data_IF_426738729177
#
_entry.id   IF_426738729177
#
_cell.length_a   1.000
_cell.length_b   1.000
_cell.length_c   1.000
_cell.angle_alpha   90.00
_cell.angle_beta   90.00
_cell.angle_gamma   90.00
#
_symmetry.space_group_name_H-M   'P 1'
#
loop_
_entity.id
_entity.type
_entity.pdbx_description
1 polymer ?
#
# COMPACT_ATOMS: atom_id res chain seq x y z
N UNK A 1 -4.74 -8.90 -28.12
CA UNK A 1 -3.95 -8.01 -28.64
C UNK A 1 -2.64 -7.89 -27.54
N UNK A 2 -1.16 -8.41 -28.08
CA UNK A 2 -0.23 -8.70 -27.62
C UNK A 2 0.93 -7.58 -28.06
N UNK A 3 1.02 -6.49 -27.34
CA UNK A 3 2.29 -6.03 -27.09
C UNK A 3 3.40 -6.49 -27.41
N UNK A 4 4.34 -6.72 -28.43
CA UNK A 4 5.62 -7.13 -27.97
C UNK A 4 6.65 -6.47 -26.83
N UNK A 5 7.08 -7.87 -26.26
CA UNK A 5 8.21 -7.40 -24.77
C UNK A 5 9.22 -6.47 -25.21
N UNK A 6 9.00 -5.37 -26.33
CA UNK A 6 10.73 -4.51 -26.27
C UNK A 6 9.95 -3.56 -25.38
N UNK A 7 11.10 -3.13 -23.71
CA UNK A 7 11.14 -2.13 -23.34
C UNK A 7 9.76 -1.64 -22.29
N UNK A 8 9.20 -2.59 -21.76
CA UNK A 8 8.27 -2.48 -20.94
C UNK A 8 9.20 -2.26 -19.53
N UNK A 9 8.96 -1.41 -18.62
CA UNK A 9 9.70 -0.89 -17.63
C UNK A 9 9.04 -1.00 -16.47
N UNK A 10 8.92 -1.66 -15.40
CA UNK A 10 8.31 -1.04 -14.29
C UNK A 10 9.25 -0.26 -13.25
N UNK A 11 8.03 0.82 -12.71
CA UNK A 11 8.38 1.82 -11.95
C UNK A 11 7.98 1.63 -10.89
N UNK A 12 7.14 0.59 -10.34
CA UNK A 12 6.81 0.18 -9.10
C UNK A 12 7.06 -1.45 -9.24
N UNK A 13 6.77 -1.80 -7.73
CA UNK A 13 6.05 -3.68 -7.52
C UNK A 13 5.99 -3.46 -5.97
N UNK A 14 4.70 -4.37 -6.17
CA UNK A 14 4.11 -4.74 -5.31
C UNK A 14 3.80 -6.63 -5.25
N UNK A 15 4.10 -6.85 -3.64
CA UNK A 15 3.56 -7.86 -3.39
C UNK A 15 3.46 -7.63 -2.03
N UNK A 16 2.28 -8.56 -1.63
CA UNK A 16 1.21 -8.94 -2.57
C UNK A 16 0.41 -8.28 -2.97
N UNK A 17 -0.73 -8.34 -3.79
CA UNK A 17 -1.22 -7.75 -4.35
C UNK A 17 -3.04 -8.16 -4.76
N UNK A 18 -3.97 -7.49 -4.58
CA UNK A 18 -5.50 -8.35 -5.16
C UNK A 18 -6.22 -7.01 -6.31
N UNK A 19 -6.73 -6.97 -7.13
CA UNK A 19 -7.61 -5.56 -7.35
C UNK A 19 -8.74 -5.91 -6.78
N UNK A 20 -9.56 -4.82 -7.13
CA UNK A 20 -10.36 -3.56 -5.74
C UNK A 20 -11.59 -2.69 -7.08
N UNK A 21 -13.02 -3.41 -6.77
CA UNK A 21 -13.88 -2.47 -7.74
C UNK A 21 -14.21 -1.13 -6.81
N UNK A 22 -14.01 -0.10 -7.32
CA UNK A 22 -14.42 1.26 -7.20
C UNK A 22 -15.58 1.38 -7.04
N UNK A 23 -16.40 2.32 -6.53
CA UNK A 23 -17.97 3.00 -6.23
C UNK A 23 -18.36 3.20 -8.01
N UNK A 24 -17.11 3.56 -9.16
CA UNK A 24 -17.86 4.19 -10.32
C UNK A 24 -17.63 3.05 -11.52
N UNK A 25 -17.32 1.31 -10.87
CA UNK A 25 -17.41 0.40 -11.45
C UNK A 25 -15.25 0.15 -11.68
N UNK A 26 -14.58 1.50 -11.93
CA UNK A 26 -13.24 1.01 -12.22
C UNK A 26 -12.71 -0.18 -10.83
N UNK A 27 -11.52 -0.36 -11.80
CA UNK A 27 -11.09 -1.39 -10.87
C UNK A 27 -9.48 -0.89 -10.74
N UNK A 28 -9.05 -1.05 -9.11
CA UNK A 28 -7.38 -0.51 -8.92
C UNK A 28 -6.77 -1.51 -8.21
N UNK A 29 -5.44 -1.22 -8.19
CA UNK A 29 -4.60 -2.25 -7.24
C UNK A 29 -5.05 -1.99 -5.92
N UNK A 30 -4.72 -2.90 -4.96
CA UNK A 30 -4.07 -2.63 -3.59
C UNK A 30 -3.32 -3.38 -3.35
N UNK A 31 -2.24 -3.17 -2.59
CA UNK A 31 -1.50 -3.80 -2.46
C UNK A 31 -0.20 -3.41 -1.35
N UNK A 32 0.72 -4.19 -1.33
CA UNK A 32 1.95 -3.97 -0.50
C UNK A 32 3.07 -3.42 -1.60
N UNK A 33 3.35 -2.38 -1.73
CA UNK A 33 4.27 -1.47 -2.22
C UNK A 33 5.84 -1.95 -2.14
N UNK A 34 6.68 -2.76 -2.39
CA UNK A 34 8.01 -2.81 -1.94
C UNK A 34 8.87 -1.51 -2.47
N UNK A 35 8.42 -1.34 -3.49
CA UNK A 35 9.20 -0.07 -4.41
C UNK A 35 8.21 1.05 -5.14
N UNK A 36 8.13 2.01 -4.58
CA UNK A 36 7.16 3.23 -5.33
C UNK A 36 7.74 4.37 -5.15
N UNK A 37 7.78 5.19 -6.15
CA UNK A 37 9.04 5.91 -6.51
C UNK A 37 7.48 7.43 -5.84
N UNK A 38 6.40 7.53 -5.32
CA UNK A 38 5.66 8.21 -5.16
C UNK A 38 5.47 8.08 -3.61
N UNK A 39 5.64 6.87 -3.13
CA UNK A 39 5.63 6.67 -1.88
C UNK A 39 6.65 6.54 -1.36
N UNK A 40 8.15 6.49 -1.57
CA UNK A 40 9.01 5.88 -0.97
C UNK A 40 9.01 4.20 -1.03
N UNK A 41 7.81 3.13 -1.32
CA UNK A 41 7.17 1.99 -1.11
C UNK A 41 7.52 1.79 0.46
N UNK A 42 7.64 0.40 0.78
CA UNK A 42 7.18 -0.09 2.19
C UNK A 42 6.09 0.25 2.77
N UNK A 43 5.25 0.30 1.95
CA UNK A 43 3.76 0.44 2.57
C UNK A 43 2.42 -0.17 1.62
N UNK A 44 1.54 -0.16 2.10
CA UNK A 44 -0.15 -0.44 1.21
C UNK A 44 -0.27 0.40 0.91
N UNK A 45 -0.78 0.35 -0.65
CA UNK A 45 -1.25 1.75 -1.42
C UNK A 45 -2.48 0.91 -1.90
N UNK A 46 -2.97 2.19 -2.79
CA UNK A 46 -4.07 2.13 -3.43
C UNK A 46 -3.80 2.36 -5.11
N UNK A 47 -3.78 2.30 -5.91
CA UNK A 47 -3.24 2.43 -7.11
C UNK A 47 -4.41 3.81 -7.33
N UNK A 48 -4.21 4.14 -8.98
CA UNK A 48 -5.16 4.78 -9.61
C UNK A 48 -6.03 3.72 -10.68
N UNK A 49 -6.89 3.71 -11.01
CA UNK A 49 -7.54 2.96 -12.23
C UNK A 49 -6.58 1.99 -12.80
N UNK A 50 -6.82 0.93 -13.07
CA UNK A 50 -5.95 -0.37 -14.15
C UNK A 50 -6.61 -0.05 -15.47
N UNK A 51 -5.44 0.46 -16.46
CA UNK A 51 -5.74 0.72 -18.01
C UNK A 51 -5.38 -0.82 -18.33
N UNK A 52 -4.65 -1.44 -17.85
CA UNK A 52 -4.22 -2.62 -18.45
C UNK A 52 -3.50 -3.55 -17.52
N UNK A 53 -3.78 -4.94 -17.88
CA UNK A 53 -3.34 -6.22 -16.67
C UNK A 53 -3.16 -7.04 -17.44
N UNK A 54 -1.90 -7.61 -17.34
CA UNK A 54 -1.30 -9.12 -17.64
C UNK A 54 -0.84 -9.81 -16.22
N UNK A 55 -1.84 -10.34 -16.03
CA UNK A 55 -1.42 -11.35 -14.43
C UNK A 55 -0.80 -12.46 -14.82
N UNK A 56 -0.30 -13.24 -16.24
CA UNK A 56 0.44 -14.45 -16.30
C UNK A 56 1.81 -13.65 -16.22
N UNK A 57 1.82 -12.51 -16.55
CA UNK A 57 3.59 -12.31 -16.29
C UNK A 57 3.51 -11.16 -15.21
N UNK A 58 2.56 -10.98 -14.29
CA UNK A 58 2.40 -9.95 -13.45
C UNK A 58 3.32 -8.74 -13.38
N UNK A 59 2.61 -7.83 -14.32
CA UNK A 59 2.41 -6.66 -14.76
C UNK A 59 1.34 -5.53 -15.22
N UNK A 60 1.11 -4.64 -14.68
CA UNK A 60 0.24 -4.01 -14.74
C UNK A 60 0.23 -2.80 -14.79
N UNK A 61 -0.38 -1.60 -15.98
CA UNK A 61 -0.31 -0.22 -15.93
C UNK A 61 -1.40 0.34 -15.69
N UNK A 62 -1.74 1.56 -14.94
CA UNK A 62 -2.54 2.59 -14.62
C UNK A 62 -2.90 3.61 -14.79
N UNK A 63 -4.55 4.41 -14.93
CA UNK A 63 -3.95 5.96 -15.61
C UNK A 63 -3.33 6.56 -15.37
N UNK A 64 -2.76 6.39 -14.09
CA UNK A 64 -1.53 7.51 -13.61
C UNK A 64 -0.77 7.34 -14.82
N UNK A 65 -0.27 6.40 -15.46
CA UNK A 65 1.10 5.92 -16.50
C UNK A 65 1.78 5.20 -15.55
N UNK A 66 1.82 5.23 -14.14
CA UNK A 66 2.29 3.79 -13.16
C UNK A 66 2.35 2.23 -14.29
N UNK A 67 3.79 1.95 -14.13
CA UNK A 67 3.63 0.47 -14.34
C UNK A 67 4.07 -0.31 -13.70
N UNK A 68 3.71 -1.37 -12.92
CA UNK A 68 3.47 -2.18 -11.65
C UNK A 68 4.43 -3.55 -12.08
N UNK A 69 5.56 -4.02 -11.59
CA UNK A 69 5.86 -5.25 -11.23
C UNK A 69 4.66 -5.58 -10.35
N UNK A 70 4.52 -7.16 -10.60
CA UNK A 70 3.49 -7.52 -9.73
C UNK A 70 4.00 -9.09 -9.06
N UNK A 71 3.94 -9.09 -7.76
CA UNK A 71 4.63 -10.82 -7.32
C UNK A 71 3.40 -11.64 -6.90
N UNK A 72 3.14 -11.95 -5.70
CA UNK A 72 1.65 -13.10 -4.94
C UNK A 72 0.70 -11.98 -5.30
N UNK A 73 -0.51 -13.12 -5.95
CA UNK A 73 -1.80 -12.37 -5.68
C UNK A 73 -2.26 -12.95 -4.57
N UNK A 74 -2.98 -11.97 -4.16
CA UNK A 74 -4.14 -12.61 -3.17
C UNK A 74 -5.39 -11.87 -3.28
N UNK A 75 -6.37 -12.32 -2.19
CA UNK A 75 -7.98 -11.38 -2.11
C UNK A 75 -8.09 -10.78 -0.95
N UNK A 76 -9.25 -9.76 -1.03
CA UNK A 76 -9.38 -9.64 0.12
C UNK A 76 -9.31 -10.26 1.18
N UNK A 77 -10.24 -11.42 1.53
CA UNK A 77 -10.49 -12.71 2.50
C UNK A 77 -8.92 -13.16 2.81
N UNK A 78 -8.07 -12.93 1.86
CA UNK A 78 -6.81 -13.66 2.42
C UNK A 78 -5.48 -12.48 2.25
N UNK A 79 -5.89 -11.51 2.92
CA UNK A 79 -4.85 -10.52 3.20
C UNK A 79 -4.16 -11.03 4.30
N UNK A 80 -3.03 -10.64 4.12
CA UNK A 80 -1.83 -11.38 5.48
C UNK A 80 -1.58 -11.14 6.82
N UNK A 81 -1.73 -9.96 6.38
CA UNK A 81 -1.16 -9.39 8.03
C UNK A 81 -1.96 -8.22 8.22
N UNK A 82 -2.38 -8.48 9.86
CA UNK A 82 -3.50 -7.52 11.05
C UNK A 82 -3.26 -5.54 9.77
N UNK A 83 -1.72 -5.46 9.31
CA UNK A 83 -1.49 -4.20 9.02
C UNK A 83 -2.51 -4.21 7.36
N UNK A 84 -2.14 -4.96 6.42
CA UNK A 84 -3.02 -4.89 5.21
C UNK A 84 -4.46 -4.90 4.98
N UNK A 85 -5.28 -5.76 6.32
CA UNK A 85 -6.54 -5.81 6.54
C UNK A 85 -6.63 -4.31 7.09
N UNK A 86 -6.22 -3.52 8.13
CA UNK A 86 -6.18 -2.45 8.77
C UNK A 86 -6.21 -1.25 7.18
N UNK A 87 -4.86 -1.58 6.62
CA UNK A 87 -4.69 -0.35 5.12
C UNK A 87 -5.87 -0.45 4.17
N UNK A 88 -6.48 -1.92 3.85
CA UNK A 88 -7.45 -2.44 3.20
C UNK A 88 -9.04 -1.44 3.41
N UNK A 89 -9.19 -1.23 5.19
CA UNK A 89 -10.16 -0.66 5.28
C UNK A 89 -9.75 0.64 5.16
N UNK A 90 -9.23 1.34 5.49
CA UNK A 90 -8.74 3.26 5.22
C UNK A 90 -8.53 3.27 3.52
N UNK A 91 -7.96 2.33 3.29
CA UNK A 91 -7.77 2.71 1.20
C UNK A 91 -9.21 2.70 0.58
N UNK A 92 -9.98 1.48 0.91
CA UNK A 92 -10.85 1.04 -0.30
C UNK A 92 -12.20 1.23 0.22
N UNK A 93 -12.20 1.34 1.71
CA UNK A 93 -13.68 1.69 2.32
C UNK A 93 -14.47 2.90 1.94
N UNK A 94 -13.46 4.24 1.96
CA UNK A 94 -13.57 5.35 0.86
C UNK A 94 -14.37 5.55 -0.63
N UNK A 95 -14.07 4.50 -1.36
CA UNK A 95 -14.28 4.16 -2.73
C UNK A 95 -15.26 3.28 -2.90
N UNK A 96 -15.43 2.65 -2.07
CA UNK A 96 -16.43 1.01 -2.70
C UNK A 96 -18.30 1.55 -1.61
N UNK A 97 -19.28 1.05 -2.78
CA UNK A 97 -20.25 1.53 -2.06
C UNK A 97 -20.72 0.06 -1.57
N UNK A 98 -20.11 -1.28 -0.94
CA UNK A 98 -20.42 -2.11 -0.59
C UNK A 98 -19.76 -2.27 0.40
N UNK A 99 -20.79 -2.47 1.54
CA UNK A 99 -19.90 -2.47 3.22
C UNK A 99 -19.05 -3.59 2.99
N UNK A 100 -17.70 -3.57 2.57
CA UNK A 100 -16.49 -4.24 2.22
C UNK A 100 -16.53 -4.63 4.03
N UNK A 101 -16.68 -6.35 4.41
CA UNK A 101 -16.43 -6.83 5.73
C UNK A 101 -15.05 -6.38 6.03
N UNK A 102 -15.20 -5.51 7.51
CA UNK A 102 -13.79 -5.11 7.41
C UNK A 102 -13.18 -6.18 8.70
N UNK A 103 -12.00 -6.47 8.23
CA UNK A 103 -11.81 -7.20 9.52
C UNK A 103 -11.57 -7.06 10.56
N UNK A 104 -11.87 -7.18 12.11
CA UNK A 104 -11.89 -6.36 13.35
C UNK A 104 -11.13 -5.80 13.22
N UNK A 105 -10.96 -4.26 12.87
CA UNK A 105 -10.68 -3.07 12.83
C UNK A 105 -10.58 -2.82 14.66
N UNK A 106 -9.34 -2.53 15.30
CA UNK A 106 -9.84 -1.36 16.44
C UNK A 106 -11.35 -0.36 16.24
N UNK A 107 -11.59 -0.25 17.02
CA UNK A 107 -12.99 1.06 16.94
C UNK A 107 -11.63 2.27 17.23
N UNK A 108 -10.83 2.40 17.59
CA UNK A 108 -9.87 3.95 17.26
C UNK A 108 -9.45 3.85 15.81
N UNK A 109 -9.99 3.96 14.44
CA UNK A 109 -9.59 4.35 13.59
C UNK A 109 -8.24 5.26 13.77
N UNK A 110 -8.16 6.46 14.84
CA UNK A 110 -6.96 6.98 14.40
C UNK A 110 -5.63 6.55 14.84
N UNK A 111 -5.79 5.92 15.89
CA UNK A 111 -4.55 5.22 16.59
C UNK A 111 -4.27 3.87 15.23
N UNK A 112 -4.93 3.26 14.69
CA UNK A 112 -5.15 2.25 13.29
C UNK A 112 -3.99 3.13 12.00
N UNK A 113 -4.53 4.62 11.66
CA UNK A 113 -3.84 5.29 10.77
C UNK A 113 -2.47 5.81 11.06
N UNK A 114 -2.53 5.84 12.59
CA UNK A 114 -0.89 6.53 13.17
C UNK A 114 0.19 5.47 12.93
N UNK A 115 -0.81 3.80 13.49
CA UNK A 115 0.11 2.91 13.41
C UNK A 115 0.67 2.41 11.93
N UNK A 116 -0.41 2.09 11.10
CA UNK A 116 -0.19 1.99 9.59
C UNK A 116 0.91 3.11 9.42
N UNK A 117 1.53 4.17 10.01
CA UNK A 117 2.55 5.47 9.62
C UNK A 117 3.79 4.79 9.94
N UNK A 118 3.40 4.51 11.41
CA UNK A 118 4.58 3.66 12.22
C UNK A 118 4.79 2.80 11.81
N UNK A 119 4.24 1.75 10.97
CA UNK A 119 4.96 0.44 10.27
C UNK A 119 5.67 1.04 9.04
N UNK A 120 4.99 1.83 8.48
CA UNK A 120 6.52 2.01 7.66
C UNK A 120 7.27 3.02 7.78
N UNK A 121 7.32 3.58 8.85
CA UNK A 121 8.74 4.34 9.50
C UNK A 121 9.16 3.18 9.90
N UNK A 122 9.07 2.51 10.85
CA UNK A 122 9.59 1.28 11.26
C UNK A 122 10.67 0.89 10.33
N UNK A 123 9.82 0.31 9.30
CA UNK A 123 10.59 -0.57 7.97
C UNK A 123 11.65 0.21 7.13
N UNK A 124 11.23 1.91 6.87
CA UNK A 124 12.52 2.83 6.56
C UNK A 124 13.65 2.97 7.27
N UNK A 125 13.27 2.90 9.26
CA UNK A 125 14.58 3.10 9.44
C UNK A 125 15.34 2.00 10.37
N UNK A 126 14.83 0.98 9.80
CA UNK A 126 15.09 -0.92 10.24
C UNK A 126 14.86 -0.58 11.93
N UNK A 127 13.76 -0.30 12.28
CA UNK A 127 12.66 -0.89 13.63
C UNK A 127 11.96 -1.19 13.87
N UNK A 128 11.72 -1.51 15.02
CA UNK A 128 10.59 -2.61 15.36
C UNK A 128 8.83 -1.72 15.77
N UNK A 129 8.15 -2.09 14.91
CA UNK A 129 6.96 -1.20 14.94
C UNK A 129 6.15 -1.53 16.31
N UNK A 130 5.60 -0.14 16.81
CA UNK A 130 5.50 0.02 18.00
C UNK A 130 3.82 -1.30 17.87
N UNK A 131 3.67 -1.98 19.06
CA UNK A 131 1.88 -2.76 19.50
C UNK A 131 1.06 -1.76 18.83
N UNK A 132 -0.07 -2.12 17.90
CA UNK A 132 -1.12 -1.39 17.73
C UNK A 132 -2.31 -1.13 18.64
N UNK A 133 -2.29 -2.15 19.46
CA UNK A 133 -3.17 -1.87 21.01
C UNK A 133 -2.58 -0.68 22.22
N UNK A 134 -1.55 -0.25 21.88
CA UNK A 134 -0.65 1.05 22.83
C UNK A 134 -0.67 2.38 22.03
N UNK A 135 -1.62 2.90 21.90
CA UNK A 135 -1.80 4.34 21.77
C UNK A 135 -0.42 5.77 21.81
N UNK A 136 -0.30 5.19 22.89
CA UNK A 136 0.63 5.76 23.80
C UNK A 136 2.16 5.48 23.10
N UNK A 137 2.54 4.13 23.21
CA UNK A 137 3.17 3.53 22.76
C UNK A 137 3.19 4.15 20.57
N UNK A 138 2.65 3.96 20.21
CA UNK A 138 2.25 4.63 18.36
C UNK A 138 2.73 6.14 18.23
N UNK A 139 2.07 6.51 18.84
CA UNK A 139 1.82 8.31 19.75
C UNK A 139 3.93 8.93 19.64
N UNK A 140 3.90 8.48 20.73
CA UNK A 140 5.99 8.58 21.23
C UNK A 140 7.03 7.65 19.95
N UNK A 141 6.46 6.57 19.56
CA UNK A 141 7.49 6.39 18.46
C UNK A 141 7.24 7.08 17.10
N UNK A 142 6.24 7.93 16.80
CA UNK A 142 5.87 8.88 15.62
C UNK A 142 7.08 9.89 15.88
N UNK A 143 6.50 10.61 17.00
CA UNK A 143 7.22 11.68 17.39
C UNK A 143 8.67 11.81 17.50
N UNK A 144 9.14 10.43 18.34
CA UNK A 144 10.31 10.42 18.33
C UNK A 144 11.76 10.27 17.10
N UNK A 145 10.51 9.44 15.75
CA UNK A 145 11.43 9.33 14.96
C UNK A 145 11.31 10.01 13.19
N UNK A 146 10.02 10.73 13.47
CA UNK A 146 9.62 11.62 12.49
C UNK A 146 10.76 12.46 11.57
N UNK A 147 11.44 12.67 12.45
CA UNK A 147 12.78 14.14 11.32
C UNK A 147 13.49 13.05 11.29
N UNK A 148 13.77 12.19 11.77
CA UNK A 148 14.83 11.21 10.91
C UNK A 148 14.22 10.44 9.92
N UNK A 149 12.83 9.84 9.31
CA UNK A 149 12.60 9.68 8.44
C UNK A 149 12.62 10.05 7.35
N UNK A 150 11.69 11.58 7.69
CA UNK A 150 11.73 12.61 6.49
C UNK A 150 13.56 13.32 5.76
N UNK A 151 14.23 12.79 6.87
CA UNK A 151 15.66 13.33 6.06
C UNK A 151 16.00 11.92 5.46
N UNK A 152 15.40 11.15 5.77
CA UNK A 152 15.79 9.79 4.86
C UNK A 152 15.18 9.85 3.30
N UNK A 153 13.66 10.31 3.49
CA UNK A 153 12.78 10.52 2.55
C UNK A 153 13.76 11.40 1.72
N UNK A 154 13.73 12.70 2.20
CA UNK A 154 14.09 13.53 1.38
C UNK A 154 15.95 13.51 0.62
N UNK A 155 16.23 12.86 1.17
CA UNK A 155 17.56 12.73 0.46
C UNK A 155 17.58 11.73 -0.66
N UNK A 156 16.21 10.82 -0.68
CA UNK A 156 15.79 10.00 -1.17
C UNK A 156 15.38 10.98 -2.54
N UNK A 157 14.50 12.28 -2.52
CA UNK A 157 13.88 12.75 -3.52
C UNK A 157 14.71 13.47 -4.50
N UNK A 158 16.29 13.26 -4.08
CA UNK A 158 17.07 14.31 -4.78
C UNK A 158 17.83 13.45 -5.33
N UNK A 159 17.53 12.26 -6.87
CA UNK A 159 18.36 11.59 -8.04
C UNK A 159 17.63 11.37 -9.08
#
# INVERSE_FOLDING_TARGET
>A
MTLPDNGWTSNARVDPWCLVELGDGSEALFGFAVEHAGTGGLSWVLSTPVVWLDAAVGRAETASGRRYALGREVTADTLPTIEARIAFAFLISPHSPAAIPLPPVSTDLITAAMWLSACKMARHLRLEAPPLEDSAAVTHFLETNIEQYRLLRDGRGAS
#
